data_IF_740175342318
#
_entry.id   IF_740175342318
#
_cell.length_a   1.000
_cell.length_b   1.000
_cell.length_c   1.000
_cell.angle_alpha   90.00
_cell.angle_beta   90.00
_cell.angle_gamma   90.00
#
_symmetry.space_group_name_H-M   'P 1'
#
loop_
_entity.id
_entity.type
_entity.pdbx_description
1 polymer ?
#
# COMPACT_ATOMS: atom_id res chain seq x y z
N UNK A 1 11.18 16.35 -1.71
CA UNK A 1 10.42 15.30 -0.27
C UNK A 1 9.76 14.17 -0.68
N UNK A 2 9.38 14.22 -1.74
CA UNK A 2 8.41 12.86 -1.93
C UNK A 2 9.38 11.67 -2.28
N UNK A 3 10.79 12.30 -2.67
CA UNK A 3 11.47 10.79 -3.00
C UNK A 3 12.05 10.46 -2.13
N UNK A 4 12.33 11.29 -1.37
CA UNK A 4 13.24 10.54 0.49
C UNK A 4 11.89 9.34 1.26
N UNK A 5 10.93 10.16 1.06
CA UNK A 5 9.69 8.69 1.41
C UNK A 5 9.70 7.55 0.58
N UNK A 6 9.67 7.82 -0.90
CA UNK A 6 9.60 6.91 -1.66
C UNK A 6 11.13 5.52 -1.65
N UNK A 7 12.40 6.16 -1.31
CA UNK A 7 13.28 5.82 -1.48
C UNK A 7 13.43 4.79 -0.09
N UNK A 8 12.78 5.05 1.06
CA UNK A 8 12.53 4.93 2.25
C UNK A 8 11.81 3.56 2.20
N UNK A 9 10.46 3.80 1.86
CA UNK A 9 9.42 3.13 1.82
C UNK A 9 10.07 1.80 0.80
N UNK A 10 10.67 2.06 -0.17
CA UNK A 10 11.26 1.15 -1.37
C UNK A 10 12.08 0.00 -1.08
N UNK A 11 13.09 0.54 0.11
CA UNK A 11 14.53 -0.16 0.63
C UNK A 11 13.68 -0.83 1.92
N UNK A 12 13.10 -0.31 2.75
CA UNK A 12 12.99 -0.62 3.84
C UNK A 12 11.91 -2.07 4.25
N UNK A 13 10.67 -1.25 3.35
CA UNK A 13 9.73 -2.25 3.87
C UNK A 13 10.08 -3.59 2.59
N UNK A 14 9.06 -4.63 2.91
CA UNK A 14 9.55 -5.98 2.38
C UNK A 14 8.70 -6.96 1.52
N UNK A 15 7.35 -6.67 2.59
CA UNK A 15 6.42 -8.23 2.51
C UNK A 15 4.69 -6.60 2.06
N UNK A 16 4.24 -7.62 1.68
CA UNK A 16 2.48 -6.82 1.16
C UNK A 16 2.22 -6.38 2.27
N UNK A 17 2.02 -7.51 3.45
CA UNK A 17 1.91 -6.83 4.88
C UNK A 17 2.40 -5.46 5.24
N UNK A 18 3.54 -5.30 5.00
CA UNK A 18 4.47 -4.20 5.39
C UNK A 18 4.28 -3.11 4.81
N UNK A 19 3.79 -3.15 3.13
CA UNK A 19 3.25 -2.23 2.37
C UNK A 19 1.69 -1.95 2.51
N UNK A 20 0.91 -2.57 3.16
CA UNK A 20 -0.78 -2.31 3.21
C UNK A 20 -0.39 -1.36 4.56
N UNK A 21 0.10 -1.96 5.55
CA UNK A 21 0.13 -0.92 6.61
C UNK A 21 0.56 0.16 6.33
N UNK A 22 1.82 0.41 6.15
CA UNK A 22 2.21 1.82 4.83
C UNK A 22 1.03 2.36 4.80
N UNK A 23 0.85 1.99 3.98
CA UNK A 23 -0.15 2.74 2.93
C UNK A 23 -1.49 3.05 3.79
N UNK A 24 -1.71 2.23 4.78
CA UNK A 24 -2.99 2.90 6.00
C UNK A 24 -2.36 3.85 6.66
N UNK A 25 -1.14 4.06 7.17
CA UNK A 25 -0.60 4.90 7.60
C UNK A 25 -0.62 6.18 6.87
N UNK A 26 -0.50 6.66 5.53
CA UNK A 26 -0.32 7.61 4.56
C UNK A 26 -1.96 7.88 4.62
N UNK A 27 -2.70 6.98 3.92
CA UNK A 27 -3.85 7.17 3.95
C UNK A 27 -4.92 8.37 4.99
N UNK A 28 -4.26 7.51 6.11
CA UNK A 28 -5.05 8.02 7.53
C UNK A 28 -4.12 9.32 7.93
N UNK A 29 -2.87 9.58 8.03
CA UNK A 29 -2.55 10.69 7.39
C UNK A 29 -3.07 12.22 6.95
N UNK A 30 -3.30 11.46 5.67
CA UNK A 30 -4.08 12.41 4.42
C UNK A 30 -5.03 13.12 4.40
N UNK A 31 -6.33 12.21 5.60
CA UNK A 31 -7.29 12.17 5.85
C UNK A 31 -8.29 12.63 4.19
N UNK A 32 -8.04 11.79 3.54
CA UNK A 32 -8.53 11.60 2.62
C UNK A 32 -9.95 11.31 2.52
N UNK A 33 -11.17 11.57 1.58
CA UNK A 33 -12.63 11.00 1.65
C UNK A 33 -12.28 9.48 0.98
N UNK A 34 -13.08 8.39 1.51
CA UNK A 34 -13.22 6.99 1.40
C UNK A 34 -14.96 6.70 0.46
N UNK A 35 -15.53 7.53 0.41
CA UNK A 35 -16.66 7.48 -0.11
C UNK A 35 -17.77 6.42 1.01
N UNK A 36 -18.56 6.59 0.07
CA UNK A 36 -19.71 5.45 0.62
C UNK A 36 -19.82 5.35 2.25
N UNK A 37 -20.03 5.67 3.33
CA UNK A 37 -19.65 5.49 4.60
C UNK A 37 -18.85 4.48 5.16
N UNK A 38 -17.85 4.23 4.42
CA UNK A 38 -17.01 2.97 4.59
C UNK A 38 -15.90 3.98 5.12
N UNK A 39 -15.58 4.38 6.29
CA UNK A 39 -14.43 5.06 7.27
C UNK A 39 -13.01 4.05 7.29
N UNK A 40 -12.32 3.12 6.07
CA UNK A 40 -11.84 2.31 6.27
C UNK A 40 -10.55 2.56 5.68
N UNK A 41 -9.15 3.12 5.94
CA UNK A 41 -8.18 3.20 5.25
C UNK A 41 -7.60 2.46 5.10
N UNK A 42 -8.02 0.99 5.88
CA UNK A 42 -7.73 -0.95 5.13
C UNK A 42 -8.22 -1.12 3.88
N UNK A 43 -9.29 -0.84 4.17
CA UNK A 43 -9.96 -1.03 2.61
C UNK A 43 -9.49 -0.74 1.32
N UNK A 44 -9.51 0.29 1.31
CA UNK A 44 -8.30 1.46 0.76
C UNK A 44 -6.81 0.96 0.17
N UNK A 45 -6.39 0.69 1.04
CA UNK A 45 -5.02 0.56 0.96
C UNK A 45 -5.20 -1.16 0.60
N UNK A 46 -5.99 -2.03 0.94
CA UNK A 46 -5.75 -3.81 0.04
C UNK A 46 -6.45 -3.14 -1.67
N UNK A 47 -7.63 -2.15 -2.02
CA UNK A 47 -8.11 -2.55 -3.04
C UNK A 47 -6.68 -1.44 -4.33
N UNK A 48 -5.77 -0.84 -3.27
CA UNK A 48 -4.83 -0.17 -4.00
C UNK A 48 -3.89 -1.31 -4.38
N UNK A 49 -3.39 -1.88 -3.24
CA UNK A 49 -1.83 -3.10 -3.19
C UNK A 49 -2.01 -3.80 -3.74
N UNK A 50 -3.16 -4.64 -3.59
CA UNK A 50 -3.33 -5.86 -4.23
C UNK A 50 -3.43 -5.82 -6.22
N UNK A 51 -4.47 -5.11 -6.31
CA UNK A 51 -4.23 -4.77 -7.85
C UNK A 51 -2.87 -4.55 -8.58
N UNK A 52 -2.29 -3.72 -7.91
CA UNK A 52 -0.65 -2.87 -7.82
C UNK A 52 0.24 -4.73 -7.80
N UNK A 53 -0.10 -5.31 -7.84
CA UNK A 53 0.34 -6.67 -7.95
C UNK A 53 0.10 -7.99 -8.54
N UNK A 54 -1.60 -7.71 -9.35
CA UNK A 54 -2.13 -8.39 -10.34
C UNK A 54 -2.81 -9.06 -8.94
N UNK A 55 -2.83 -9.54 -7.72
CA UNK A 55 -3.49 -10.49 -6.95
C UNK A 55 -4.65 -9.71 -6.83
N UNK A 56 -5.63 -10.90 -6.61
CA UNK A 56 -6.72 -10.92 -6.12
C UNK A 56 -6.84 -10.41 -4.50
N UNK A 57 -8.07 -9.38 -4.26
CA UNK A 57 -8.42 -8.95 -2.80
C UNK A 57 -8.08 -10.23 -1.74
N UNK A 58 -8.58 -11.30 -2.07
CA UNK A 58 -9.12 -12.53 -1.35
C UNK A 58 -7.62 -13.84 -1.09
N UNK A 59 -6.39 -13.16 -0.87
CA UNK A 59 -5.36 -13.66 -1.02
C UNK A 59 -5.14 -14.67 0.51
N UNK A 60 -4.66 -15.78 0.63
CA UNK A 60 -4.40 -15.97 1.77
C UNK A 60 -3.46 -15.36 2.51
N UNK A 61 -3.95 -15.32 3.65
CA UNK A 61 -3.21 -14.67 5.05
C UNK A 61 -1.69 -13.85 4.76
N UNK A 62 -1.13 -16.09 5.24
CA UNK A 62 0.45 -15.98 4.87
C UNK A 62 1.07 -15.43 3.95
N UNK A 63 -0.22 -15.62 2.34
CA UNK A 63 0.36 -15.06 1.17
C UNK A 63 1.17 -13.28 1.91
N UNK A 64 0.67 -12.88 2.64
CA UNK A 64 0.89 -11.40 2.49
C UNK A 64 2.23 -11.09 3.62
N UNK A 65 2.75 -12.04 3.79
CA UNK A 65 3.94 -12.27 4.44
C UNK A 65 5.19 -12.40 3.04
N UNK A 66 4.83 -12.65 2.51
CA UNK A 66 6.13 -13.11 1.44
C UNK A 66 6.34 -11.31 0.57
N UNK A 67 7.52 -11.89 0.20
CA UNK A 67 8.55 -11.12 -0.18
C UNK A 67 8.31 -9.52 -1.16
N UNK A 68 8.41 -8.88 -1.64
CA UNK A 68 8.28 -7.90 -2.83
C UNK A 68 9.52 -7.88 -3.36
N UNK A 69 9.48 -7.75 -5.03
CA UNK A 69 10.54 -7.57 -5.71
C UNK A 69 10.99 -5.61 -5.65
N UNK A 70 11.50 -5.10 -6.29
CA UNK A 70 11.82 -3.93 -5.84
C UNK A 70 10.92 -3.08 -7.15
N UNK A 71 10.82 -3.59 -7.86
CA UNK A 71 9.88 -3.27 -9.14
C UNK A 71 8.53 -3.15 -8.84
N UNK A 72 7.96 -4.08 -7.55
CA UNK A 72 6.57 -4.09 -7.36
C UNK A 72 6.30 -3.03 -5.83
N UNK A 73 7.49 -3.03 -5.84
CA UNK A 73 7.62 -1.63 -4.41
C UNK A 73 7.44 -0.88 -5.01
N UNK A 74 8.62 -0.16 -5.63
CA UNK A 74 7.90 0.68 -6.37
C UNK A 74 6.75 1.76 -6.61
N UNK A 75 5.86 0.35 -7.62
CA UNK A 75 4.68 0.61 -8.37
C UNK A 75 3.92 1.02 -7.08
N UNK A 76 3.59 0.18 -6.10
CA UNK A 76 3.02 0.67 -4.86
C UNK A 76 2.84 1.54 -3.80
N UNK A 77 3.89 2.49 -4.19
CA UNK A 77 4.78 3.54 -3.18
C UNK A 77 4.26 4.77 -4.94
N UNK A 78 4.27 4.54 -5.77
CA UNK A 78 4.14 5.71 -6.50
C UNK A 78 2.38 6.04 -6.58
N UNK A 79 1.50 4.44 -6.69
CA UNK A 79 -0.03 4.45 -6.68
C UNK A 79 0.08 5.10 -5.24
N UNK A 80 0.36 4.86 -3.92
CA UNK A 80 -0.31 5.63 -2.42
C UNK A 80 0.49 6.90 -2.86
N UNK A 81 0.82 7.49 -3.40
CA UNK A 81 1.61 9.19 -3.53
C UNK A 81 0.58 9.33 -4.00
N UNK A 82 0.48 8.96 -5.34
CA UNK A 82 -0.82 10.04 -6.37
C UNK A 82 -2.12 9.64 -5.75
N UNK A 83 -2.10 8.81 -4.80
CA UNK A 83 -3.75 9.29 -4.05
C UNK A 83 -4.09 10.05 -2.80
N UNK A 84 -2.84 9.97 -2.31
CA UNK A 84 -2.64 11.02 -1.45
C UNK A 84 -2.89 12.94 -1.56
#
# INVERSE_FOLDING_TARGET
MDKIFVDEAVNELHTIQDMLRWAVSRFSAANIWYGHGTDNPWDEAVQLVMPSLYLPLDIPEDMRTARLTSSEKHRIVERVIRRI
#
